data_IF_113139978071
#
_entry.id   IF_113139978071
#
_cell.length_a   1.000
_cell.length_b   1.000
_cell.length_c   1.000
_cell.angle_alpha   90.00
_cell.angle_beta   90.00
_cell.angle_gamma   90.00
#
_symmetry.space_group_name_H-M   'P 1'
#
loop_
_entity.id
_entity.type
_entity.pdbx_description
1 polymer ?
#
# COMPACT_ATOMS: atom_id res chain seq x y z
N UNK A 1 -5.01 25.62 -19.55
CA UNK A 1 -4.05 25.97 -18.79
C UNK A 1 -2.71 25.06 -19.12
N UNK A 2 -1.48 25.49 -19.02
CA UNK A 2 -0.16 24.62 -19.29
C UNK A 2 -0.02 23.89 -18.48
N UNK A 3 0.38 22.12 -18.75
CA UNK A 3 0.62 20.89 -17.49
C UNK A 3 1.91 21.56 -17.20
N UNK A 4 2.14 21.09 -16.05
CA UNK A 4 3.23 21.37 -15.28
C UNK A 4 4.44 20.76 -15.63
N UNK A 5 5.84 21.14 -15.44
CA UNK A 5 7.12 21.35 -16.42
C UNK A 5 7.89 20.21 -15.24
N UNK A 6 7.97 20.85 -13.53
CA UNK A 6 8.70 20.49 -12.78
C UNK A 6 8.07 20.63 -11.52
N UNK A 7 8.44 19.58 -10.43
CA UNK A 7 7.67 20.02 -8.81
C UNK A 7 8.19 22.09 -8.49
N UNK A 8 8.96 22.41 -8.80
CA UNK A 8 9.47 23.92 -8.79
C UNK A 8 7.98 24.85 -9.26
N UNK A 9 7.95 24.44 -10.79
CA UNK A 9 6.76 25.15 -11.33
C UNK A 9 5.78 24.61 -11.11
N UNK A 10 5.19 24.36 -10.27
CA UNK A 10 3.96 23.18 -9.84
C UNK A 10 3.85 24.23 -8.65
N UNK A 11 4.96 24.13 -7.43
CA UNK A 11 4.75 25.01 -6.54
C UNK A 11 4.46 26.21 -6.39
N UNK A 12 5.47 26.86 -7.27
CA UNK A 12 5.85 28.77 -7.97
C UNK A 12 4.32 28.89 -8.27
N UNK A 13 3.67 28.13 -9.40
CA UNK A 13 1.97 28.24 -9.84
C UNK A 13 0.89 28.25 -8.79
N UNK A 14 1.38 28.02 -7.87
CA UNK A 14 0.50 27.07 -6.50
C UNK A 14 0.36 28.23 -5.81
N UNK A 15 1.71 29.18 -5.63
CA UNK A 15 2.33 30.29 -4.63
C UNK A 15 1.16 30.74 -4.40
N UNK A 16 0.42 31.10 -2.95
CA UNK A 16 -0.48 31.65 -2.96
C UNK A 16 -2.02 31.66 -2.39
N UNK A 17 -1.92 30.40 -2.70
CA UNK A 17 -3.21 29.71 -2.92
C UNK A 17 -3.19 28.55 -1.41
N UNK A 18 -4.09 27.66 -1.27
CA UNK A 18 -3.70 27.17 -0.05
C UNK A 18 -2.94 25.65 -0.20
N UNK A 19 -1.88 25.96 -1.22
CA UNK A 19 -0.50 24.93 -0.79
C UNK A 19 0.28 25.37 0.53
N UNK A 20 0.37 24.39 0.92
CA UNK A 20 1.77 24.45 2.08
C UNK A 20 2.80 23.25 2.02
N UNK A 21 3.74 22.79 2.65
CA UNK A 21 4.88 21.46 2.63
C UNK A 21 3.78 20.43 2.82
N UNK A 22 3.00 20.43 3.86
CA UNK A 22 2.31 19.29 3.86
C UNK A 22 1.77 18.48 2.57
N UNK A 23 0.97 19.56 1.80
CA UNK A 23 0.39 18.98 1.00
C UNK A 23 1.49 18.48 -0.23
N UNK A 24 2.13 19.17 -0.34
CA UNK A 24 3.02 19.04 -1.31
C UNK A 24 3.96 17.82 -0.97
N UNK A 25 4.34 17.29 0.04
CA UNK A 25 4.80 16.17 0.73
C UNK A 25 4.05 15.19 0.28
N UNK A 26 2.51 15.10 0.58
CA UNK A 26 1.26 14.14 0.79
C UNK A 26 1.09 13.97 -1.19
N UNK A 27 1.33 14.89 -2.25
CA UNK A 27 0.96 14.78 -3.53
C UNK A 27 2.31 13.93 -3.62
N UNK A 28 3.52 14.33 -3.45
CA UNK A 28 4.90 13.78 -3.69
C UNK A 28 5.02 12.22 -3.20
N UNK A 29 4.96 11.92 -1.76
CA UNK A 29 4.25 10.34 -1.26
C UNK A 29 3.66 9.91 -1.81
N UNK A 30 2.08 10.27 -2.74
CA UNK A 30 1.34 9.93 -3.47
C UNK A 30 2.03 9.46 -4.95
N UNK A 31 2.95 10.24 -5.23
CA UNK A 31 3.66 9.47 -6.63
C UNK A 31 2.55 10.65 -7.70
N UNK A 32 2.23 11.85 -7.65
CA UNK A 32 1.66 12.50 -8.50
C UNK A 32 2.50 13.17 -9.05
N UNK A 33 3.88 13.55 -8.67
CA UNK A 33 5.18 14.10 -9.65
C UNK A 33 6.37 12.64 -10.00
N UNK A 34 5.62 11.63 -10.19
CA UNK A 34 6.68 10.91 -11.01
C UNK A 34 7.00 10.88 -12.03
N UNK A 35 6.20 11.59 -13.07
CA UNK A 35 6.58 12.42 -14.26
C UNK A 35 7.40 12.79 -14.54
N UNK A 36 8.13 14.04 -13.74
CA UNK A 36 8.85 15.04 -13.77
C UNK A 36 10.57 14.44 -13.17
N UNK A 37 10.69 12.77 -13.48
CA UNK A 37 12.06 11.99 -13.46
C UNK A 37 12.74 12.33 -12.59
N UNK A 38 12.38 13.05 -11.36
CA UNK A 38 12.97 12.60 -9.97
C UNK A 38 12.45 12.09 -9.59
N UNK A 39 13.56 11.32 -8.44
CA UNK A 39 12.68 10.47 -7.64
C UNK A 39 11.97 11.07 -6.24
N UNK A 40 10.89 10.03 -5.51
CA UNK A 40 10.42 10.94 -4.49
C UNK A 40 11.35 11.33 -3.35
N UNK A 41 12.15 10.42 -3.09
CA UNK A 41 12.77 10.87 -1.65
C UNK A 41 13.54 12.26 -2.13
N UNK A 42 14.20 12.47 -3.52
CA UNK A 42 15.10 13.65 -3.99
C UNK A 42 14.06 15.05 -3.77
N UNK A 43 12.76 14.46 -3.98
CA UNK A 43 11.96 15.50 -4.01
C UNK A 43 11.14 15.91 -3.22
N UNK A 44 10.80 15.02 -2.12
CA UNK A 44 10.62 15.50 -0.32
C UNK A 44 11.99 16.13 0.25
N UNK A 45 13.22 15.83 0.16
CA UNK A 45 13.74 16.48 0.39
C UNK A 45 14.34 18.29 -0.26
N UNK A 46 13.68 18.08 -1.10
CA UNK A 46 13.70 19.29 -1.80
C UNK A 46 12.85 20.38 -1.49
N UNK A 47 11.60 20.21 -0.90
CA UNK A 47 10.30 20.71 -0.70
C UNK A 47 10.73 22.25 -0.45
N UNK A 48 11.31 22.18 1.18
CA UNK A 48 11.62 22.71 2.14
C UNK A 48 12.62 24.38 1.36
N UNK A 49 13.30 23.98 0.36
CA UNK A 49 14.23 24.74 -0.14
C UNK A 49 13.26 25.26 -1.44
N UNK A 50 12.72 24.99 -1.82
CA UNK A 50 11.76 25.15 -3.22
C UNK A 50 10.83 26.39 -2.47
N UNK A 51 10.20 25.81 -1.52
CA UNK A 51 9.20 27.00 -1.19
C UNK A 51 10.03 28.08 -0.52
N UNK A 52 11.05 27.95 0.16
CA UNK A 52 11.81 28.77 0.44
C UNK A 52 12.47 29.91 -0.72
N UNK A 53 12.89 29.45 -1.52
CA UNK A 53 13.44 30.35 -3.09
C UNK A 53 11.85 30.95 -3.65
N UNK A 54 11.19 30.11 -3.63
CA UNK A 54 9.60 31.11 -4.32
C UNK A 54 8.89 32.25 -3.26
N UNK A 55 8.88 31.95 -2.39
CA UNK A 55 9.15 32.95 -0.92
C UNK A 55 10.24 34.28 -1.37
N UNK A 56 11.10 33.89 -1.71
CA UNK A 56 12.10 34.63 -1.39
C UNK A 56 12.29 35.75 -3.12
N UNK A 57 11.58 34.90 -3.69
CA UNK A 57 11.58 35.67 -5.30
C UNK A 57 10.51 36.69 -5.23
N UNK A 58 9.26 35.82 -4.57
CA UNK A 58 8.04 36.79 -4.33
C UNK A 58 7.79 37.90 -3.61
N UNK A 59 8.86 38.30 -2.93
CA UNK A 59 9.04 39.11 -1.35
C UNK A 59 10.09 40.02 -2.09
N UNK A 60 11.46 39.75 -3.24
CA UNK A 60 11.95 40.52 -3.66
C UNK A 60 11.23 41.64 -5.18
N UNK A 61 9.36 40.88 -6.20
CA UNK A 61 9.06 41.09 -6.57
C UNK A 61 8.08 41.86 -6.18
N UNK A 62 7.40 41.94 -4.91
CA UNK A 62 6.44 42.87 -4.41
C UNK A 62 6.99 43.73 -4.02
N UNK A 63 8.49 43.90 -3.65
CA UNK A 63 9.18 45.65 -3.12
C UNK A 63 9.37 46.06 -3.94
N UNK A 64 9.17 45.99 -5.13
CA UNK A 64 9.25 46.89 -6.48
C UNK A 64 10.97 47.62 -6.77
N UNK A 65 11.63 46.70 -6.36
CA UNK A 65 13.56 46.58 -7.03
C UNK A 65 13.44 46.05 -7.75
N UNK A 66 12.57 46.49 -9.07
CA UNK A 66 13.22 46.95 -10.52
C UNK A 66 14.49 47.95 -10.19
N UNK A 67 15.51 47.38 -9.92
CA UNK A 67 16.56 48.19 -9.95
C UNK A 67 16.84 49.34 -10.95
N UNK A 68 16.30 50.78 -10.70
CA UNK A 68 16.57 51.45 -11.48
C UNK A 68 17.42 51.47 -12.11
N UNK A 69 18.67 51.14 -11.62
CA UNK A 69 19.97 51.06 -12.28
C UNK A 69 20.18 49.96 -13.00
N UNK A 70 19.43 48.88 -13.18
CA UNK A 70 19.88 47.90 -14.31
C UNK A 70 19.02 48.44 -15.24
N UNK A 71 17.64 49.55 -15.30
CA UNK A 71 17.13 49.61 -16.45
C UNK A 71 18.09 51.00 -17.00
N UNK A 72 18.57 51.33 -16.56
CA UNK A 72 19.95 52.79 -16.97
C UNK A 72 21.15 52.51 -17.58
N UNK A 73 21.81 51.35 -17.31
CA UNK A 73 23.13 50.30 -17.36
C UNK A 73 22.65 49.64 -19.01
N UNK A 74 21.53 49.34 -19.40
CA UNK A 74 21.19 48.72 -21.39
C UNK A 74 21.27 47.38 -20.61
N UNK A 75 21.79 46.33 -19.82
CA UNK A 75 21.75 45.38 -19.21
C UNK A 75 20.78 44.25 -19.27
N UNK A 76 19.17 44.82 -19.96
CA UNK A 76 18.29 43.99 -20.33
C UNK A 76 18.53 42.50 -21.24
N UNK A 77 18.93 41.99 -20.98
CA UNK A 77 19.42 41.08 -21.66
C UNK A 77 18.85 40.00 -20.49
N UNK A 78 17.47 39.57 -19.63
CA UNK A 78 16.83 38.68 -19.39
C UNK A 78 15.88 38.17 -20.30
N UNK A 79 16.67 36.86 -21.18
CA UNK A 79 15.98 36.21 -21.87
C UNK A 79 15.07 35.42 -20.50
N UNK A 80 13.93 35.34 -20.49
CA UNK A 80 13.14 34.47 -19.06
C UNK A 80 14.63 33.11 -19.03
N UNK A 81 15.19 33.28 -18.03
CA UNK A 81 15.78 31.78 -17.31
C UNK A 81 14.95 31.65 -16.38
N UNK A 82 14.50 30.13 -17.08
CA UNK A 82 13.05 29.09 -16.75
C UNK A 82 14.41 29.07 -15.41
N UNK A 83 13.35 29.34 -14.02
CA UNK A 83 13.95 29.35 -12.62
C UNK A 83 13.89 27.58 -12.42
N UNK A 84 14.88 27.31 -13.15
CA UNK A 84 15.21 25.63 -12.89
C UNK A 84 15.99 25.35 -10.93
N UNK A 85 14.94 24.98 -10.44
CA UNK A 85 15.39 24.56 -9.05
C UNK A 85 16.03 22.96 -9.15
N UNK A 86 17.74 23.25 -8.73
CA UNK A 86 18.10 21.86 -9.24
C UNK A 86 17.95 20.99 -7.96
N UNK A 87 17.01 20.15 -7.97
CA UNK A 87 17.00 19.08 -6.80
C UNK A 87 18.14 18.09 -6.75
N UNK A 88 18.61 17.98 -6.05
CA UNK A 88 20.04 16.59 -5.71
C UNK A 88 19.61 15.49 -5.26
N UNK A 89 20.14 14.88 -6.61
CA UNK A 89 20.15 13.44 -6.81
C UNK A 89 19.98 12.86 -5.31
N UNK A 90 19.03 12.16 -4.66
CA UNK A 90 19.72 10.98 -3.47
C UNK A 90 18.79 9.75 -4.32
N UNK A 91 19.58 8.57 -2.97
CA UNK A 91 18.77 7.15 -3.51
C UNK A 91 17.12 7.35 -3.12
N UNK A 92 16.45 6.07 -4.07
CA UNK A 92 15.29 6.17 -3.73
C UNK A 92 14.63 5.44 -2.23
N UNK A 93 14.10 5.48 -2.00
CA UNK A 93 12.74 4.86 -0.90
C UNK A 93 12.85 3.32 -1.46
N UNK A 94 12.98 2.41 -0.95
CA UNK A 94 12.79 0.82 -0.78
C UNK A 94 10.91 0.68 -1.52
N UNK A 95 10.94 0.06 -2.27
CA UNK A 95 9.30 -0.50 -2.41
C UNK A 95 8.61 -0.40 -1.85
N UNK A 96 9.01 -1.23 -0.20
CA UNK A 96 8.08 -1.21 0.94
C UNK A 96 7.65 -0.04 1.14
N UNK A 97 8.68 1.06 1.28
CA UNK A 97 8.76 2.43 1.77
C UNK A 97 7.64 3.44 1.04
N UNK A 98 7.82 3.41 -0.40
CA UNK A 98 7.22 3.78 -0.96
C UNK A 98 5.41 3.45 -1.08
N UNK A 99 5.31 2.16 -0.96
CA UNK A 99 3.97 1.69 -0.53
C UNK A 99 3.24 2.68 0.59
N UNK A 100 4.36 2.06 1.68
CA UNK A 100 3.81 2.81 2.81
C UNK A 100 3.31 3.79 2.90
N UNK A 101 4.47 5.17 2.30
CA UNK A 101 3.67 6.33 2.01
C UNK A 101 2.46 6.56 1.20
N UNK A 102 2.43 5.86 0.08
CA UNK A 102 1.30 5.67 -0.81
C UNK A 102 -0.69 5.59 -0.07
N UNK A 103 -0.11 4.45 1.18
CA UNK A 103 -1.13 4.16 1.86
C UNK A 103 -1.58 4.94 3.18
N UNK A 104 -0.40 5.65 3.83
CA UNK A 104 -0.21 6.55 4.87
C UNK A 104 -1.35 7.83 4.07
N UNK A 105 -0.61 8.61 3.13
CA UNK A 105 -1.35 9.86 2.59
C UNK A 105 -2.82 9.45 1.69
N UNK A 106 -2.54 8.38 0.94
CA UNK A 106 -4.09 8.21 0.22
C UNK A 106 -5.10 7.25 0.55
N UNK A 107 -4.91 6.33 1.80
CA UNK A 107 -5.22 4.90 2.35
C UNK A 107 -5.28 3.95 1.83
N UNK A 108 -4.78 4.01 -0.01
CA UNK A 108 -4.38 2.87 -0.73
C UNK A 108 -3.02 2.95 -1.40
N UNK A 109 -2.93 1.52 -1.73
CA UNK A 109 -1.00 1.42 -2.82
C UNK A 109 -1.61 1.62 -3.93
N UNK A 110 -0.86 2.72 -4.38
CA UNK A 110 -1.16 3.01 -5.98
C UNK A 110 -0.17 2.72 -6.90
N UNK A 111 0.98 2.06 -6.54
CA UNK A 111 1.57 1.59 -7.40
C UNK A 111 2.39 0.25 -7.55
N UNK A 112 0.96 -0.57 -6.35
CA UNK A 112 1.42 -1.76 -6.89
C UNK A 112 0.66 -2.08 -5.01
N UNK A 113 0.82 -3.39 -4.74
CA UNK A 113 0.61 -4.31 -3.62
C UNK A 113 2.06 -5.29 -2.63
N UNK A 114 1.78 -4.69 -1.14
CA UNK A 114 2.87 -5.81 -0.59
C UNK A 114 2.75 -7.02 -1.01
N UNK A 115 2.09 -7.82 -1.47
CA UNK A 115 1.88 -9.27 -1.42
C UNK A 115 2.27 -9.43 -2.97
N UNK A 116 2.38 -8.29 -3.98
CA UNK A 116 3.22 -8.89 -5.41
C UNK A 116 4.04 -9.17 -5.76
N UNK A 117 5.10 -8.90 -4.76
CA UNK A 117 6.61 -9.87 -4.52
C UNK A 117 6.40 -11.22 -4.06
N UNK A 118 5.39 -11.48 -3.27
CA UNK A 118 5.13 -13.14 -2.90
C UNK A 118 3.87 -13.72 -3.66
N UNK A 119 3.87 -13.33 -4.98
CA UNK A 119 2.18 -13.80 -5.76
C UNK A 119 2.75 -15.89 -5.76
N UNK A 120 4.44 -16.19 -6.22
CA UNK A 120 4.44 -17.38 -6.40
C UNK A 120 4.65 -18.49 -5.25
N UNK A 121 4.70 -17.16 -4.28
CA UNK A 121 5.26 -18.02 -2.90
C UNK A 121 3.97 -18.24 -2.32
N UNK A 122 3.05 -17.36 -1.98
CA UNK A 122 1.28 -17.15 -1.56
C UNK A 122 0.79 -18.71 -2.04
N UNK A 123 1.23 -18.88 -3.46
CA UNK A 123 0.40 -20.06 -4.11
C UNK A 123 1.13 -21.43 -3.87
N UNK A 124 2.08 -21.79 -3.71
CA UNK A 124 3.14 -22.53 -3.54
C UNK A 124 2.41 -23.25 -2.08
N UNK A 125 1.70 -21.95 -0.95
CA UNK A 125 1.69 -22.15 0.24
C UNK A 125 0.48 -23.41 0.75
N UNK A 126 -0.56 -23.02 -0.55
CA UNK A 126 -1.82 -23.39 -0.71
C UNK A 126 -2.75 -22.34 0.60
N UNK A 127 -2.24 -21.04 0.53
CA UNK A 127 -3.36 -20.34 1.03
C UNK A 127 -4.93 -20.18 1.01
N UNK A 128 -5.71 -19.81 1.61
CA UNK A 128 -6.90 -19.51 1.10
C UNK A 128 -7.34 -17.75 1.28
N UNK A 129 -8.30 -17.30 0.20
CA UNK A 129 -8.25 -15.65 -0.31
C UNK A 129 -8.66 -15.41 0.93
N UNK A 130 -8.91 -14.35 1.28
CA UNK A 130 -9.88 -13.54 2.79
C UNK A 130 -10.80 -13.32 1.89
N UNK A 131 -11.56 -13.05 0.15
CA UNK A 131 -12.66 -13.13 -0.15
C UNK A 131 -13.61 -14.45 0.07
N UNK A 132 -12.78 -15.66 -0.16
CA UNK A 132 -13.03 -16.77 -0.32
C UNK A 132 -13.71 -17.33 0.91
N UNK A 133 -13.11 -16.30 2.39
CA UNK A 133 -13.54 -16.90 4.08
C UNK A 133 -14.38 -15.80 4.21
N UNK A 134 -14.55 -14.60 3.74
CA UNK A 134 -15.83 -13.52 3.96
C UNK A 134 -17.09 -13.48 3.08
N UNK A 135 -16.63 -13.77 2.03
CA UNK A 135 -17.93 -13.74 0.84
C UNK A 135 -19.17 -13.89 1.00
N UNK A 136 -20.24 -13.80 0.39
CA UNK A 136 -21.68 -13.86 0.35
C UNK A 136 -21.91 -15.69 0.45
N UNK A 137 -20.90 -15.65 -1.20
CA UNK A 137 -20.92 -17.57 -1.40
C UNK A 137 -19.77 -18.41 -0.55
N UNK A 138 -19.28 -17.47 0.35
CA UNK A 138 -18.11 -18.53 1.02
C UNK A 138 -18.83 -19.82 1.88
N UNK A 139 -18.84 -20.68 1.61
CA UNK A 139 -19.08 -21.82 2.33
C UNK A 139 -18.26 -22.99 3.35
N UNK A 140 -18.11 -21.91 4.57
CA UNK A 140 -17.26 -21.91 5.38
C UNK A 140 -17.64 -22.60 6.58
N UNK A 141 -17.15 -23.17 7.54
CA UNK A 141 -17.72 -23.58 8.67
C UNK A 141 -17.26 -22.65 9.78
N UNK A 142 -17.96 -22.46 10.84
CA UNK A 142 -17.42 -22.11 12.29
C UNK A 142 -16.04 -23.20 12.56
N UNK A 143 -15.04 -22.84 13.00
CA UNK A 143 -13.76 -23.66 13.71
C UNK A 143 -13.12 -24.20 12.34
N UNK A 144 -13.14 -24.31 11.11
CA UNK A 144 -12.50 -24.80 9.90
C UNK A 144 -11.10 -23.86 10.14
N UNK A 145 -9.98 -24.79 9.85
CA UNK A 145 -8.75 -24.65 10.27
C UNK A 145 -8.57 -24.12 8.72
N UNK A 146 -8.24 -22.65 8.70
CA UNK A 146 -7.67 -22.06 7.47
C UNK A 146 -6.17 -21.33 7.50
N UNK A 147 -5.33 -21.13 6.64
CA UNK A 147 -4.03 -20.88 6.22
C UNK A 147 -4.55 -19.20 5.36
N UNK A 148 -4.18 -18.59 5.36
CA UNK A 148 -3.90 -17.12 4.82
C UNK A 148 -2.78 -16.78 4.71
N UNK A 149 -2.23 -15.84 3.84
CA UNK A 149 -1.08 -15.20 3.20
C UNK A 149 -1.24 -13.66 3.59
N UNK A 150 -1.34 -12.50 4.13
CA UNK A 150 -1.61 -11.71 4.55
C UNK A 150 -0.29 -9.96 4.63
N UNK A 151 -0.92 -8.92 4.22
CA UNK A 151 -0.13 -7.91 4.61
C UNK A 151 -1.20 -7.27 5.96
N UNK A 152 -0.26 -7.06 7.34
CA UNK A 152 -0.66 -6.51 8.57
C UNK A 152 -1.12 -5.44 8.13
N UNK A 153 -2.14 -4.82 7.96
CA UNK A 153 -2.72 -3.00 7.99
C UNK A 153 -2.30 -2.67 9.36
N UNK A 154 -3.08 -3.20 10.39
CA UNK A 154 -3.49 -2.07 11.76
C UNK A 154 -3.23 -3.43 13.11
N UNK A 155 -2.73 -2.87 13.81
CA UNK A 155 -2.57 -3.56 15.02
C UNK A 155 -3.03 -3.30 16.33
N UNK A 156 -4.15 -3.36 16.95
CA UNK A 156 -4.74 -3.40 18.47
C UNK A 156 -4.67 -3.52 19.40
N UNK A 157 -3.52 -3.55 19.99
CA UNK A 157 -3.33 -3.96 21.10
C UNK A 157 -4.77 -4.18 22.66
N UNK A 158 -4.90 -5.00 23.40
CA UNK A 158 -6.20 -4.77 24.39
C UNK A 158 -5.83 -5.43 25.73
N UNK A 159 -6.17 -5.40 27.08
CA UNK A 159 -5.49 -5.94 28.00
C UNK A 159 -7.12 -6.52 28.11
N UNK A 160 -6.76 -8.41 28.24
CA UNK A 160 -8.43 -8.77 29.16
C UNK A 160 -8.32 -8.50 30.08
N UNK A 161 -9.84 -9.49 30.78
CA UNK A 161 -10.15 -9.44 31.90
C UNK A 161 -9.27 -9.84 32.93
N UNK A 162 -8.31 -10.79 32.30
CA UNK A 162 -6.98 -11.96 33.22
C UNK A 162 -6.01 -10.86 33.37
N UNK A 163 -5.73 -9.33 33.16
CA UNK A 163 -4.97 -8.73 32.64
C UNK A 163 -3.76 -9.20 31.75
N UNK A 164 -4.13 -10.11 30.72
CA UNK A 164 -3.04 -10.47 29.99
C UNK A 164 -3.66 -9.91 28.38
N UNK A 165 -1.78 -9.50 27.77
CA UNK A 165 -2.48 -8.71 26.39
C UNK A 165 -3.18 -9.82 25.51
N UNK A 166 -4.00 -9.18 24.22
CA UNK A 166 -4.15 -9.71 23.11
C UNK A 166 -4.25 -8.96 21.95
N UNK A 167 -4.15 -8.99 20.95
CA UNK A 167 -4.50 -7.91 20.12
C UNK A 167 -5.14 -8.46 18.52
N UNK A 168 -6.35 -7.48 18.37
CA UNK A 168 -7.14 -7.30 17.46
C UNK A 168 -6.16 -7.28 16.25
N UNK A 169 -5.80 -7.77 15.43
CA UNK A 169 -5.01 -7.34 14.19
C UNK A 169 -6.17 -7.31 12.58
N UNK A 170 -5.95 -6.38 12.21
CA UNK A 170 -7.07 -6.00 10.53
C UNK A 170 -5.42 -6.00 9.37
N UNK A 171 -5.97 -7.44 8.96
CA UNK A 171 -4.96 -8.03 7.71
C UNK A 171 -5.83 -7.46 6.36
N UNK A 172 -4.73 -7.78 5.02
CA UNK A 172 -5.29 -7.50 3.57
C UNK A 172 -4.60 -8.48 3.06
N UNK A 173 -5.65 -8.85 1.96
CA UNK A 173 -5.17 -9.69 0.78
C UNK A 173 -5.46 -8.78 -0.28
N UNK A 174 -4.78 -9.75 -1.87
CA UNK A 174 -5.76 -8.84 -3.14
C UNK A 174 -7.16 -9.20 -3.46
N UNK A 175 -7.64 -9.72 -2.27
CA UNK A 175 -9.46 -9.94 -2.14
C UNK A 175 -9.88 -9.29 -1.42
N UNK A 176 -9.54 -9.13 -0.41
CA UNK A 176 -10.42 -7.98 0.77
C UNK A 176 -9.57 -7.69 2.07
N UNK A 177 -10.23 -7.90 3.13
CA UNK A 177 -9.62 -7.25 4.46
C UNK A 177 -10.49 -8.03 5.34
N UNK A 178 -9.78 -8.98 6.28
CA UNK A 178 -10.06 -9.20 7.57
C UNK A 178 -9.69 -9.14 9.13
N UNK A 179 -10.38 -9.16 9.98
CA UNK A 179 -9.82 -9.20 11.37
C UNK A 179 -9.39 -10.84 12.04
N UNK A 180 -8.12 -10.63 12.54
CA UNK A 180 -7.41 -11.40 12.78
C UNK A 180 -7.46 -11.51 14.50
N UNK A 181 -8.17 -12.34 15.46
CA UNK A 181 -8.02 -12.17 16.88
C UNK A 181 -6.68 -13.29 17.33
N UNK A 182 -5.97 -12.50 17.88
CA UNK A 182 -4.24 -13.19 18.72
C UNK A 182 -3.91 -13.00 19.79
N UNK A 183 -4.79 -14.44 20.41
CA UNK A 183 -5.01 -14.50 22.16
C UNK A 183 -3.70 -14.88 22.45
N UNK A 184 -3.48 -14.13 24.28
CA UNK A 184 -1.98 -14.43 24.75
C UNK A 184 -1.15 -15.11 24.22
N UNK A 185 -1.41 -16.26 24.27
CA UNK A 185 -0.26 -17.56 24.30
C UNK A 185 0.69 -17.12 22.88
N UNK A 186 -0.27 -17.10 21.89
CA UNK A 186 -0.23 -16.27 20.46
C UNK A 186 0.69 -15.10 20.62
N UNK A 187 0.15 -14.24 20.88
CA UNK A 187 0.58 -12.96 20.96
C UNK A 187 2.44 -13.44 21.55
N UNK A 188 2.21 -13.85 22.90
CA UNK A 188 3.58 -14.28 23.22
C UNK A 188 4.48 -14.75 22.70
N UNK A 189 4.44 -15.40 21.57
CA UNK A 189 5.47 -16.50 20.58
C UNK A 189 5.78 -15.28 19.62
N UNK A 190 4.42 -14.60 19.14
CA UNK A 190 4.01 -14.21 17.77
C UNK A 190 4.44 -12.69 17.31
N UNK A 191 4.49 -12.10 18.80
CA UNK A 191 4.65 -10.72 18.46
C UNK A 191 5.69 -9.84 17.24
N UNK A 192 6.77 -9.99 16.91
CA UNK A 192 7.59 -9.70 16.15
C UNK A 192 6.67 -9.61 14.54
N UNK A 193 6.34 -10.56 14.62
CA UNK A 193 5.84 -10.64 13.58
C UNK A 193 4.74 -10.14 12.70
N UNK A 194 4.00 -9.57 14.06
CA UNK A 194 2.68 -8.78 13.80
C UNK A 194 2.73 -7.19 13.84
N UNK A 195 4.05 -7.08 13.10
CA UNK A 195 4.06 -5.48 12.64
C UNK A 195 3.74 -4.73 11.58
N UNK A 196 2.98 -3.17 11.65
CA UNK A 196 2.71 -3.21 10.21
C UNK A 196 3.23 -3.29 9.09
N UNK A 197 2.54 -3.10 7.98
CA UNK A 197 3.16 -4.15 6.61
C UNK A 197 3.58 -5.21 6.57
N UNK A 198 4.03 -6.06 7.61
CA UNK A 198 4.65 -6.83 7.14
C UNK A 198 3.91 -7.88 6.64
N UNK A 199 4.44 -8.75 5.72
CA UNK A 199 3.56 -9.94 5.18
C UNK A 199 3.91 -11.26 5.78
N UNK A 200 3.02 -11.69 6.39
CA UNK A 200 2.86 -12.91 6.93
C UNK A 200 2.02 -13.89 6.56
N UNK A 201 2.44 -15.29 7.19
CA UNK A 201 1.17 -16.36 7.13
C UNK A 201 0.86 -16.76 8.19
N UNK A 202 -0.51 -16.96 8.28
CA UNK A 202 -1.11 -17.03 9.38
C UNK A 202 -2.15 -18.32 9.60
N UNK A 203 -1.84 -19.30 10.61
CA UNK A 203 -2.84 -20.74 10.27
C UNK A 203 -3.80 -20.01 11.32
N UNK A 204 -4.98 -20.30 11.84
CA UNK A 204 -5.75 -20.75 12.30
C UNK A 204 -7.03 -21.16 12.41
N UNK A 205 -8.29 -20.96 12.99
CA UNK A 205 -9.34 -21.49 12.93
C UNK A 205 -10.69 -20.40 12.71
N UNK A 206 -11.11 -20.33 11.73
CA UNK A 206 -12.55 -19.13 11.11
C UNK A 206 -13.47 -19.11 12.52
N UNK A 207 -13.63 -17.87 12.96
CA UNK A 207 -15.07 -17.81 13.89
C UNK A 207 -16.06 -16.82 12.95
N UNK A 208 -17.32 -17.78 12.75
CA UNK A 208 -18.29 -17.42 11.69
C UNK A 208 -19.81 -17.49 12.79
N UNK A 209 -20.45 -15.92 12.77
CA UNK A 209 -21.43 -15.42 13.57
C UNK A 209 -22.26 -14.71 12.87
N UNK A 210 -23.36 -15.65 13.33
CA UNK A 210 -24.77 -14.73 12.65
C UNK A 210 -24.52 -13.42 13.35
N UNK A 211 -24.87 -12.34 11.96
CA UNK A 211 -24.60 -10.78 12.15
C UNK A 211 -23.19 -10.39 12.48
N UNK A 212 -22.04 -10.91 12.43
CA UNK A 212 -20.67 -10.36 12.70
C UNK A 212 -19.90 -11.06 11.48
N UNK A 213 -19.42 -10.10 10.78
CA UNK A 213 -18.04 -10.63 9.77
C UNK A 213 -17.33 -11.33 10.45
N UNK A 214 -16.91 -12.63 9.50
CA UNK A 214 -16.57 -13.66 9.54
C UNK A 214 -14.62 -13.23 10.08
N UNK A 215 -14.02 -13.74 11.43
CA UNK A 215 -12.72 -13.18 11.54
C UNK A 215 -12.09 -14.81 11.71
N UNK A 216 -11.23 -14.30 11.68
CA UNK A 216 -9.94 -15.31 12.00
C UNK A 216 -8.73 -15.74 13.54
N UNK A 217 -9.18 -16.85 14.13
CA UNK A 217 -8.61 -16.62 15.42
C UNK A 217 -6.92 -17.47 14.71
N UNK A 218 -6.00 -16.92 15.27
CA UNK A 218 -5.00 -17.16 14.86
C UNK A 218 -4.63 -17.96 15.77
N UNK A 219 -3.49 -19.66 15.70
CA UNK A 219 -3.10 -20.60 16.19
C UNK A 219 -1.68 -19.71 15.99
N UNK A 220 -1.12 -19.83 15.04
CA UNK A 220 0.41 -19.24 14.63
C UNK A 220 0.25 -18.05 13.27
N UNK A 221 1.56 -17.02 13.65
CA UNK A 221 1.85 -16.06 12.69
C UNK A 221 3.23 -16.26 12.22
N UNK A 222 3.69 -16.43 10.84
CA UNK A 222 5.05 -16.46 10.65
C UNK A 222 5.25 -15.40 9.51
N UNK A 223 6.32 -14.85 9.33
CA UNK A 223 6.70 -13.94 8.53
C UNK A 223 6.98 -14.84 7.28
N UNK A 224 6.34 -14.36 6.14
CA UNK A 224 6.60 -15.10 4.70
C UNK A 224 7.92 -15.76 4.53
N UNK A 225 9.04 -15.06 4.19
CA UNK A 225 10.04 -15.17 4.39
C UNK A 225 11.02 -16.35 5.21
N UNK A 226 10.33 -16.63 6.74
CA UNK A 226 10.64 -17.48 7.48
C UNK A 226 9.62 -18.71 7.42
N UNK A 227 8.52 -18.63 6.52
CA UNK A 227 7.53 -19.98 6.64
C UNK A 227 8.32 -21.06 5.90
N UNK A 228 8.36 -22.02 6.21
CA UNK A 228 8.45 -23.74 5.80
C UNK A 228 7.77 -24.03 5.57
N UNK A 229 6.78 -24.77 4.50
CA UNK A 229 5.62 -25.51 4.26
C UNK A 229 5.82 -27.18 4.92
N UNK A 230 6.88 -27.70 4.73
CA UNK A 230 7.68 -28.72 5.16
C UNK A 230 7.73 -29.07 6.91
N UNK A 231 7.81 -28.04 7.56
CA UNK A 231 8.08 -27.64 8.91
C UNK A 231 6.53 -28.00 9.89
N UNK A 232 5.41 -27.33 9.66
CA UNK A 232 3.59 -27.73 9.84
C UNK A 232 3.07 -28.35 9.47
N UNK A 233 3.17 -29.10 8.70
CA UNK A 233 2.23 -30.04 7.70
C UNK A 233 2.14 -31.46 8.67
N UNK A 234 2.92 -31.38 9.70
CA UNK A 234 2.46 -32.82 10.59
C UNK A 234 1.43 -32.30 11.16
N UNK A 235 -0.19 -33.18 10.38
CA UNK A 235 -1.38 -32.99 10.89
C UNK A 235 -2.55 -32.36 10.37
N UNK A 236 -1.89 -32.07 9.15
CA UNK A 236 -3.00 -31.07 8.45
C UNK A 236 -4.23 -31.83 7.12
N UNK A 237 -4.98 -31.75 6.85
CA UNK A 237 -6.03 -32.61 6.07
C UNK A 237 -5.00 -31.44 4.72
N UNK A 238 -5.12 -32.25 3.41
CA UNK A 238 -4.66 -31.56 2.16
C UNK A 238 -5.33 -30.66 1.87
N UNK A 239 -4.76 -29.51 1.52
CA UNK A 239 -5.63 -28.51 0.92
C UNK A 239 -6.51 -28.81 0.02
N UNK A 240 -7.88 -28.35 0.06
CA UNK A 240 -8.66 -28.79 -0.29
C UNK A 240 -8.86 -28.20 -1.83
N UNK A 241 -8.15 -29.43 -2.66
CA UNK A 241 -8.28 -29.01 -4.57
C UNK A 241 -9.50 -28.57 -4.53
N UNK A 242 -9.66 -26.74 -5.12
CA UNK A 242 -10.49 -26.31 -5.65
C UNK A 242 -11.00 -26.82 -6.84
N UNK A 243 -12.11 -28.24 -6.46
CA UNK A 243 -12.24 -29.08 -7.55
C UNK A 243 -12.64 -28.30 -8.83
N UNK A 244 -12.11 -28.49 -9.46
CA UNK A 244 -12.29 -27.69 -10.87
C UNK A 244 -13.11 -27.74 -11.47
N UNK A 245 -14.16 -27.15 -11.38
CA UNK A 245 -15.56 -26.12 -11.80
C UNK A 245 -15.48 -26.52 -12.89
N UNK A 246 -15.92 -28.45 -13.47
CA UNK A 246 -15.87 -28.86 -14.60
C UNK A 246 -17.40 -28.00 -14.81
N UNK A 247 -17.38 -27.24 -15.91
CA UNK A 247 -18.55 -26.57 -16.72
C UNK A 247 -18.97 -27.18 -17.53
N UNK A 248 -19.89 -28.24 -17.63
CA UNK A 248 -20.51 -29.25 -18.69
C UNK A 248 -21.70 -28.25 -19.62
N UNK A 249 -20.81 -28.10 -20.83
CA UNK A 249 -22.10 -27.24 -21.89
C UNK A 249 -22.70 -28.70 -22.44
N UNK A 250 -24.16 -28.83 -22.02
CA UNK A 250 -24.69 -29.84 -22.71
C UNK A 250 -25.12 -29.17 -24.51
N UNK A 251 -24.80 -29.34 -25.26
CA UNK A 251 -25.20 -29.07 -26.72
C UNK A 251 -26.16 -29.77 -26.92
N UNK A 252 -26.94 -29.32 -27.72
CA UNK A 252 -28.86 -29.92 -28.38
C UNK A 252 -28.29 -31.39 -29.34
N UNK A 253 -26.94 -31.63 -30.20
CA UNK A 253 -27.35 -32.21 -30.85
C UNK A 253 -25.35 -32.03 -31.11
N UNK A 254 -24.63 -32.94 -32.20
CA UNK A 254 -23.71 -33.19 -32.66
C UNK A 254 -23.79 -32.13 -34.13
N UNK A 255 -25.06 -32.37 -34.69
CA UNK A 255 -25.39 -31.12 -35.98
C UNK A 255 -26.00 -29.68 -35.73
N UNK A 256 -25.44 -29.44 -34.74
CA UNK A 256 -25.45 -27.71 -34.06
C UNK A 256 -24.59 -26.92 -34.72
N UNK A 257 -25.12 -25.96 -35.39
CA UNK A 257 -24.19 -24.93 -36.50
C UNK A 257 -23.52 -24.13 -35.74
N UNK A 258 -23.04 -24.43 -34.38
CA UNK A 258 -22.49 -24.18 -33.11
C UNK A 258 -21.49 -24.60 -32.71
N UNK A 259 -21.07 -26.18 -33.20
CA UNK A 259 -20.04 -26.54 -32.88
C UNK A 259 -18.91 -26.86 -33.83
N UNK A 260 -18.94 -25.66 -35.02
CA UNK A 260 -18.24 -25.52 -35.53
C UNK A 260 -17.48 -24.57 -35.31
N UNK A 261 -17.48 -23.85 -34.18
CA UNK A 261 -16.77 -22.26 -34.17
C UNK A 261 -16.24 -22.40 -33.01
#
# INVERSE_FOLDING_TARGET
EKPYTSLYDFCKRMHGSELNRRAVESLIKAGAFDCFGSNRHSMVEAVEGILKSIETDSRRNLEGQLDLFSVMSGEVQQSPQEDVYEIRPLAEYTPTELLQQEKEVSGLYLSGHPLDAYREKSARIGSHTIKALTGEDAHVQDGEKVRIVCAVVKNRMMTTKSNSMMAFTSVEDLTGTMEVIVFPKVLDRFRDAIQENAVVVIDGRLSVREDEASKLLADSILPIDSYDPTRLDKGRPDPVKTAARRVFIRLPSRSCPQYDK
#
